data_IF_398917716550
#
_entry.id   IF_398917716550
#
_cell.length_a   1.000
_cell.length_b   1.000
_cell.length_c   1.000
_cell.angle_alpha   90.00
_cell.angle_beta   90.00
_cell.angle_gamma   90.00
#
_symmetry.space_group_name_H-M   'P 1'
#
loop_
_entity.id
_entity.type
_entity.pdbx_description
1 polymer ?
#
# COMPACT_ATOMS: atom_id res chain seq x y z
N UNK A 1 -20.12 10.06 -30.45
CA UNK A 1 -20.28 9.72 -28.93
C UNK A 1 -18.74 10.92 -28.40
N UNK A 2 -18.98 11.52 -27.30
CA UNK A 2 -17.94 12.48 -26.91
C UNK A 2 -17.25 11.45 -26.41
N UNK A 3 -15.97 11.81 -25.88
CA UNK A 3 -14.92 11.36 -25.78
C UNK A 3 -15.38 10.86 -23.98
N UNK A 4 -14.86 9.91 -23.05
CA UNK A 4 -15.52 9.90 -21.84
C UNK A 4 -14.78 10.68 -21.26
N UNK A 5 -15.65 11.43 -19.77
CA UNK A 5 -14.44 12.14 -19.71
C UNK A 5 -13.37 12.05 -18.45
N UNK A 6 -12.32 11.83 -18.38
CA UNK A 6 -11.47 11.38 -17.62
C UNK A 6 -11.33 11.31 -16.21
N UNK A 7 -11.14 10.23 -15.31
CA UNK A 7 -10.82 10.68 -13.84
C UNK A 7 -8.96 10.51 -13.64
N UNK A 8 -9.13 11.87 -12.64
CA UNK A 8 -8.16 12.55 -12.52
C UNK A 8 -7.58 12.56 -11.13
N UNK A 9 -6.93 11.92 -10.37
CA UNK A 9 -6.04 12.31 -9.18
C UNK A 9 -6.12 13.88 -8.69
N UNK A 10 -5.98 14.69 -7.87
CA UNK A 10 -5.98 15.84 -8.04
C UNK A 10 -4.86 16.31 -6.61
N UNK A 11 -5.39 15.17 -5.54
CA UNK A 11 -4.14 15.58 -4.54
C UNK A 11 -4.21 14.06 -4.04
N UNK A 12 -3.30 14.09 -3.14
CA UNK A 12 -2.24 12.51 -3.22
C UNK A 12 -1.89 12.89 -1.39
N UNK A 13 -1.58 12.36 -0.50
CA UNK A 13 -0.88 12.67 0.59
C UNK A 13 -0.63 10.90 1.18
N UNK A 14 0.59 10.35 2.02
CA UNK A 14 0.72 9.49 3.06
C UNK A 14 1.72 10.41 3.98
N UNK A 15 1.27 8.95 5.03
CA UNK A 15 1.77 9.19 6.37
C UNK A 15 3.74 9.14 6.10
N UNK A 16 4.01 9.59 6.82
CA UNK A 16 5.30 8.24 7.07
C UNK A 16 5.02 6.74 7.48
N UNK A 17 5.79 6.08 7.15
CA UNK A 17 5.80 4.43 7.18
C UNK A 17 6.49 4.43 8.84
N UNK A 18 5.33 3.86 9.62
CA UNK A 18 6.22 3.15 10.82
C UNK A 18 6.61 2.15 11.20
N UNK A 19 7.88 1.32 11.88
CA UNK A 19 7.47 0.29 11.82
C UNK A 19 6.76 -0.33 12.72
N UNK A 20 7.35 -1.91 13.49
CA UNK A 20 6.32 -2.79 14.52
C UNK A 20 6.63 -2.19 15.29
N UNK A 21 5.77 -1.57 16.36
CA UNK A 21 5.86 -0.71 17.91
C UNK A 21 6.92 0.07 17.83
N UNK A 22 6.96 0.57 16.60
CA UNK A 22 8.00 1.62 16.66
C UNK A 22 7.25 3.39 16.34
N UNK A 23 7.64 4.08 15.73
CA UNK A 23 7.76 5.83 16.09
C UNK A 23 5.92 6.10 15.90
N UNK A 24 5.56 4.87 15.22
CA UNK A 24 3.67 5.58 15.28
C UNK A 24 2.77 4.32 16.03
N UNK A 25 3.19 3.65 16.89
CA UNK A 25 2.74 2.58 17.60
C UNK A 25 1.47 3.17 18.38
N UNK A 26 1.53 4.56 19.27
CA UNK A 26 0.46 4.88 19.73
C UNK A 26 -0.69 5.44 19.01
N UNK A 27 -0.58 5.50 17.50
CA UNK A 27 -1.39 6.47 16.06
C UNK A 27 -2.47 5.40 15.80
N UNK A 28 -3.92 5.26 16.25
CA UNK A 28 -4.55 3.93 15.54
C UNK A 28 -4.77 4.67 14.16
N UNK A 29 -4.73 3.53 13.01
CA UNK A 29 -5.01 3.21 12.12
C UNK A 29 -6.50 4.89 11.34
N UNK A 30 -7.33 4.85 11.71
CA UNK A 30 -7.70 5.46 11.37
C UNK A 30 -7.78 7.15 12.07
N UNK A 31 -6.49 7.54 12.35
CA UNK A 31 -5.81 8.88 13.17
C UNK A 31 -4.89 8.71 12.02
N UNK A 32 -4.21 7.67 11.35
CA UNK A 32 -3.19 7.85 10.47
C UNK A 32 -4.07 8.35 9.19
N UNK A 33 -4.75 6.84 8.91
CA UNK A 33 -5.92 7.91 7.81
C UNK A 33 -6.66 8.95 7.90
N UNK A 34 -7.38 9.56 9.01
CA UNK A 34 -7.42 10.98 8.93
C UNK A 34 -6.53 12.40 8.52
N UNK A 35 -5.15 11.76 8.38
CA UNK A 35 -4.56 13.10 8.90
C UNK A 35 -3.54 12.61 7.18
N UNK A 36 -3.52 11.35 6.47
CA UNK A 36 -3.65 11.22 5.18
C UNK A 36 -4.80 11.97 4.09
N UNK A 37 -5.93 11.96 4.77
CA UNK A 37 -6.99 12.42 4.08
C UNK A 37 -6.78 13.69 3.87
N UNK A 38 -6.83 14.39 5.45
CA UNK A 38 -6.70 15.92 5.55
C UNK A 38 -5.60 16.46 4.63
N UNK A 39 -4.47 16.05 4.54
CA UNK A 39 -3.22 16.53 3.90
C UNK A 39 -3.73 16.19 2.47
N UNK A 40 -4.58 14.70 1.90
CA UNK A 40 -4.70 14.84 0.33
C UNK A 40 -5.47 15.82 -0.01
N UNK A 41 -6.60 16.36 0.86
CA UNK A 41 -7.53 17.23 0.49
C UNK A 41 -7.06 18.71 0.77
N UNK A 42 -6.28 19.17 1.82
CA UNK A 42 -5.55 20.69 1.31
C UNK A 42 -4.69 20.37 -0.16
N UNK A 43 -4.41 19.73 0.09
CA UNK A 43 -2.97 19.56 -1.38
C UNK A 43 -3.96 19.39 -2.74
N UNK A 44 -5.31 19.06 -2.56
CA UNK A 44 -5.90 19.30 -4.26
C UNK A 44 -6.40 20.59 -3.80
N UNK A 45 -6.37 21.42 -3.04
CA UNK A 45 -7.23 23.20 -3.13
C UNK A 45 -8.69 22.46 -2.89
N UNK A 46 -9.25 21.97 -2.79
CA UNK A 46 -10.64 22.00 -2.70
C UNK A 46 -10.95 22.01 -1.48
N UNK A 47 -12.25 22.66 -1.16
CA UNK A 47 -12.99 22.50 0.13
C UNK A 47 -13.42 20.87 0.52
N UNK A 48 -13.24 20.57 2.16
CA UNK A 48 -13.61 19.36 2.48
C UNK A 48 -15.23 19.29 1.87
N UNK A 49 -15.93 20.15 2.05
CA UNK A 49 -17.72 20.03 2.00
C UNK A 49 -17.77 19.83 0.58
N UNK A 50 -16.91 19.91 -0.56
CA UNK A 50 -16.94 18.85 -1.59
C UNK A 50 -16.88 17.74 -1.55
N UNK A 51 -16.38 16.84 -0.21
CA UNK A 51 -16.08 14.90 -0.57
C UNK A 51 -17.56 14.57 -0.60
N UNK A 52 -18.07 13.52 -0.93
CA UNK A 52 -19.21 13.16 -1.31
C UNK A 52 -19.26 11.58 -1.07
N UNK A 53 -18.15 10.87 -0.66
CA UNK A 53 -17.59 9.63 -0.37
C UNK A 53 -16.55 9.18 -0.40
N UNK A 54 -15.87 8.35 0.70
CA UNK A 54 -14.52 8.09 0.96
C UNK A 54 -14.41 6.41 1.24
N UNK A 55 -13.83 6.02 0.19
CA UNK A 55 -12.72 4.73 0.58
C UNK A 55 -12.00 4.53 0.92
N UNK A 56 -11.68 3.23 1.67
CA UNK A 56 -10.54 3.24 2.66
C UNK A 56 -10.36 1.42 3.16
N UNK A 57 -9.20 1.53 2.52
CA UNK A 57 -8.76 -0.03 2.92
C UNK A 57 -8.44 -0.01 4.14
N UNK A 58 -8.64 -1.01 4.83
CA UNK A 58 -8.04 -1.66 6.69
C UNK A 58 -8.40 -3.10 6.25
N UNK A 59 -7.02 -3.63 6.86
CA UNK A 59 -7.59 -5.43 7.00
C UNK A 59 -7.66 -5.69 7.95
N UNK A 60 -7.44 -4.72 9.24
CA UNK A 60 -7.02 -5.80 10.87
C UNK A 60 -7.74 -4.82 11.18
N UNK A 61 -8.95 -4.53 11.10
CA UNK A 61 -10.11 -3.75 11.88
C UNK A 61 -10.39 -4.32 12.84
N UNK A 62 -10.35 -5.49 14.13
CA UNK A 62 -10.49 -5.42 15.22
C UNK A 62 -9.91 -4.03 16.45
N UNK A 63 -11.24 -4.42 17.56
CA UNK A 63 -10.39 -3.28 18.25
C UNK A 63 -10.67 -1.77 17.76
N UNK A 64 -10.93 -1.02 16.60
CA UNK A 64 -10.98 -0.06 16.67
C UNK A 64 -12.84 0.71 16.25
N UNK A 65 -13.28 0.19 16.33
CA UNK A 65 -14.51 0.36 16.66
C UNK A 65 -15.61 0.13 15.52
N UNK A 66 -16.65 0.97 15.14
CA UNK A 66 -17.55 0.58 13.81
C UNK A 66 -16.82 1.37 13.18
N UNK A 67 -16.87 1.23 11.50
CA UNK A 67 -16.64 1.67 10.90
C UNK A 67 -15.03 2.58 10.43
N UNK A 68 -14.06 2.05 10.27
CA UNK A 68 -12.76 2.63 10.52
C UNK A 68 -12.59 4.08 9.58
N UNK A 69 -13.14 3.83 8.25
CA UNK A 69 -13.03 4.81 7.58
C UNK A 69 -13.77 6.04 7.73
N UNK A 70 -15.06 6.07 8.49
CA UNK A 70 -15.66 6.71 8.93
C UNK A 70 -15.12 7.56 9.64
N UNK A 71 -14.54 6.92 10.49
CA UNK A 71 -13.45 7.51 12.23
C UNK A 71 -12.74 8.59 11.71
N UNK A 72 -12.03 8.10 9.89
CA UNK A 72 -11.02 8.31 9.25
C UNK A 72 -11.69 9.64 8.79
N UNK A 73 -12.50 9.56 7.86
CA UNK A 73 -13.67 10.61 7.36
C UNK A 73 -13.71 11.57 8.40
N UNK A 74 -14.36 11.72 9.30
CA UNK A 74 -14.46 12.75 10.43
C UNK A 74 -13.23 13.18 10.85
N UNK A 75 -12.26 13.00 11.06
CA UNK A 75 -10.97 13.01 11.73
C UNK A 75 -10.34 13.48 10.89
N UNK A 76 -10.36 13.97 9.53
CA UNK A 76 -9.98 14.74 8.91
C UNK A 76 -10.86 15.95 8.58
N UNK A 77 -11.84 15.87 9.13
CA UNK A 77 -12.33 17.00 9.34
C UNK A 77 -13.65 16.94 7.64
N UNK A 78 -14.07 15.77 7.44
CA UNK A 78 -15.07 15.75 5.81
C UNK A 78 -16.64 16.07 6.82
N UNK A 79 -17.22 16.09 5.90
CA UNK A 79 -18.56 16.53 6.57
C UNK A 79 -19.35 15.36 6.77
N UNK A 80 -19.76 15.12 7.83
CA UNK A 80 -20.64 14.31 8.50
C UNK A 80 -21.69 13.54 7.17
N UNK A 81 -22.14 14.55 6.55
CA UNK A 81 -22.95 14.22 5.07
C UNK A 81 -22.28 13.10 4.08
N UNK A 82 -21.56 12.75 3.79
CA UNK A 82 -20.16 11.98 3.12
C UNK A 82 -20.05 10.81 3.69
N UNK A 83 -20.77 9.69 2.80
CA UNK A 83 -20.65 8.14 3.11
C UNK A 83 -18.99 8.07 3.25
N UNK A 84 -18.61 6.72 3.95
CA UNK A 84 -17.27 6.14 3.86
C UNK A 84 -17.97 4.83 4.13
N UNK A 85 -17.15 4.03 3.58
CA UNK A 85 -16.69 2.19 2.90
C UNK A 85 -15.48 1.71 3.28
N UNK A 86 -15.31 1.20 4.56
CA UNK A 86 -14.06 0.09 4.88
C UNK A 86 -13.96 -0.38 3.57
N UNK A 87 -12.87 -1.32 3.15
CA UNK A 87 -12.72 -1.73 2.42
C UNK A 87 -11.91 -2.83 2.98
N UNK A 88 -11.81 -4.23 2.43
CA UNK A 88 -10.61 -5.24 2.90
C UNK A 88 -10.76 -5.98 1.72
N UNK A 89 -9.20 -5.93 0.72
CA UNK A 89 -9.00 -7.07 0.17
C UNK A 89 -7.52 -6.96 0.58
N UNK A 90 -7.31 -7.38 1.54
CA UNK A 90 -5.84 -8.07 2.11
C UNK A 90 -4.74 -6.55 1.57
N UNK A 91 -3.80 -6.95 0.91
CA UNK A 91 -2.35 -5.92 0.77
C UNK A 91 -3.03 -4.77 -0.33
N UNK A 92 -3.95 -5.52 -1.10
CA UNK A 92 -4.77 -4.57 -1.92
C UNK A 92 -5.63 -3.78 -1.90
N UNK A 93 -6.09 -3.56 -0.61
CA UNK A 93 -7.41 -2.64 0.00
C UNK A 93 -7.08 -1.42 -0.71
N UNK A 94 -5.96 -0.23 -0.31
CA UNK A 94 -5.76 0.79 -0.89
C UNK A 94 -6.15 1.12 -2.40
N UNK A 95 -5.26 -0.09 -3.30
CA UNK A 95 -5.31 0.34 -4.65
C UNK A 95 -7.00 0.13 -4.98
N UNK A 96 -7.60 -1.17 -4.16
CA UNK A 96 -9.07 -1.66 -4.58
C UNK A 96 -9.91 -0.60 -4.51
N UNK A 97 -9.71 0.43 -3.18
CA UNK A 97 -10.29 1.74 -3.03
C UNK A 97 -10.20 2.53 -4.42
N UNK A 98 -8.92 2.78 -4.28
CA UNK A 98 -8.91 3.59 -5.79
C UNK A 98 -9.45 3.23 -6.87
N UNK A 99 -9.45 1.96 -7.56
CA UNK A 99 -10.15 1.13 -8.83
C UNK A 99 -11.31 1.44 -8.02
N UNK A 100 -12.42 1.20 -7.13
CA UNK A 100 -13.73 1.32 -7.06
C UNK A 100 -14.19 2.88 -6.73
N UNK A 101 -13.38 3.48 -6.17
CA UNK A 101 -13.85 5.25 -6.86
C UNK A 101 -13.74 5.47 -7.87
N UNK A 102 -12.42 4.76 -9.17
CA UNK A 102 -12.48 5.77 -10.08
C UNK A 102 -14.11 4.64 -10.81
N UNK A 103 -14.38 4.18 -10.80
CA UNK A 103 -15.60 2.91 -11.37
C UNK A 103 -16.93 3.54 -10.39
N UNK A 104 -16.93 4.82 -9.41
CA UNK A 104 -18.27 5.33 -8.85
C UNK A 104 -18.44 6.81 -9.49
N UNK A 105 -17.03 7.30 -9.95
CA UNK A 105 -17.21 8.11 -10.59
C UNK A 105 -17.25 8.37 -12.07
N UNK A 106 -16.90 7.15 -13.04
CA UNK A 106 -17.47 7.01 -14.18
C UNK A 106 -18.98 6.73 -14.39
N UNK A 107 -19.70 5.64 -13.33
CA UNK A 107 -20.65 5.55 -13.42
C UNK A 107 -21.72 7.07 -12.67
N UNK A 108 -20.86 8.25 -12.58
CA UNK A 108 -21.37 9.27 -11.93
C UNK A 108 -22.13 9.24 -10.62
N UNK A 109 -21.86 8.20 -10.12
CA UNK A 109 -22.41 7.93 -8.35
C UNK A 109 -21.71 8.89 -7.37
N UNK A 110 -20.72 9.52 -7.74
CA UNK A 110 -20.72 10.82 -6.54
C UNK A 110 -19.37 11.72 -7.99
N UNK A 111 -19.27 13.13 -6.98
CA UNK A 111 -18.65 13.89 -8.32
C UNK A 111 -17.46 13.25 -7.21
N UNK A 112 -17.08 14.07 -6.22
CA UNK A 112 -15.83 14.02 -5.34
C UNK A 112 -15.10 12.73 -4.24
N UNK A 113 -14.59 11.64 -4.51
CA UNK A 113 -14.27 10.51 -3.94
C UNK A 113 -12.78 10.57 -3.19
N UNK A 114 -13.10 10.35 -2.01
CA UNK A 114 -11.80 10.03 -1.24
C UNK A 114 -11.22 8.58 -1.10
N UNK A 115 -10.21 8.33 -1.92
CA UNK A 115 -9.71 6.51 -2.09
C UNK A 115 -8.61 6.35 -1.14
N UNK A 116 -8.30 5.63 -0.51
CA UNK A 116 -6.73 5.36 -0.01
C UNK A 116 -6.93 3.98 0.75
N UNK A 117 -5.87 3.97 2.07
CA UNK A 117 -6.07 2.73 2.86
C UNK A 117 -5.05 3.21 4.17
N UNK A 118 -5.11 2.55 5.37
CA UNK A 118 -5.01 2.92 6.56
C UNK A 118 -4.79 1.32 7.37
N UNK A 119 -3.74 1.57 8.28
CA UNK A 119 -3.42 0.19 9.12
C UNK A 119 -2.64 0.98 10.11
N UNK A 120 -2.73 0.02 11.46
CA UNK A 120 -1.90 0.06 12.59
C UNK A 120 -2.03 -1.37 12.13
N UNK A 121 -0.81 -2.07 12.60
CA UNK A 121 -0.53 -3.61 12.23
C UNK A 121 0.27 -3.59 14.13
N UNK A 122 1.05 -2.88 14.31
CA UNK A 122 0.77 -2.45 15.81
C UNK A 122 0.13 -2.60 16.92
N UNK A 123 -1.08 -2.17 16.41
CA UNK A 123 -2.27 -1.67 17.64
C UNK A 123 -3.43 -3.02 17.28
N UNK A 124 -2.79 -4.15 16.38
CA UNK A 124 -3.74 -5.41 16.54
C UNK A 124 -4.05 -5.65 16.75
N UNK A 125 -5.25 -6.46 18.17
CA UNK A 125 -5.09 -7.08 19.27
C UNK A 125 -4.97 -8.69 19.09
N UNK A 126 -4.94 -8.99 20.25
CA UNK A 126 -5.30 -11.29 20.54
C UNK A 126 -6.61 -10.93 20.37
N UNK A 127 -6.89 -12.16 20.27
CA UNK A 127 -8.52 -12.33 19.83
C UNK A 127 -8.82 -13.42 20.70
N UNK A 128 -9.59 -13.95 21.56
CA UNK A 128 -10.31 -15.02 22.25
C UNK A 128 -11.57 -15.86 21.29
N UNK A 129 -11.20 -16.95 20.65
CA UNK A 129 -12.21 -17.49 19.46
C UNK A 129 -13.63 -18.25 20.02
N UNK A 130 -13.28 -18.27 21.17
CA UNK A 130 -14.35 -19.16 22.34
C UNK A 130 -14.64 -18.63 23.18
N UNK A 131 -14.29 -17.03 23.96
CA UNK A 131 -14.81 -16.17 24.31
C UNK A 131 -16.52 -16.41 25.07
N UNK A 132 -17.06 -16.19 24.01
CA UNK A 132 -18.67 -15.63 23.41
C UNK A 132 -19.25 -17.45 24.60
N UNK A 133 -18.93 -18.27 23.53
CA UNK A 133 -19.69 -19.43 24.19
C UNK A 133 -19.09 -19.82 25.69
N UNK A 134 -17.64 -19.27 26.36
CA UNK A 134 -16.99 -19.57 27.03
C UNK A 134 -16.10 -20.93 27.19
N UNK A 135 -15.22 -20.97 27.88
CA UNK A 135 -14.42 -22.24 28.01
C UNK A 135 -14.34 -23.05 29.21
N UNK A 136 -15.48 -24.37 28.43
CA UNK A 136 -16.20 -25.05 29.64
C UNK A 136 -15.22 -26.07 30.32
N UNK A 137 -14.10 -26.27 29.81
CA UNK A 137 -13.16 -26.87 30.58
C UNK A 137 -11.85 -27.19 29.73
N UNK A 138 -10.49 -27.23 30.62
CA UNK A 138 -9.15 -27.83 29.69
C UNK A 138 -8.49 -25.53 29.42
N UNK A 139 -7.40 -26.01 28.35
CA UNK A 139 -7.13 -24.76 28.33
C UNK A 139 -7.75 -23.49 27.15
N UNK A 140 -7.46 -22.56 27.10
CA UNK A 140 -7.86 -21.44 26.08
C UNK A 140 -6.23 -21.47 25.24
N UNK A 141 -6.66 -20.27 24.24
CA UNK A 141 -5.68 -19.92 23.18
C UNK A 141 -6.07 -18.56 23.48
N UNK A 142 -4.56 -17.16 22.98
CA UNK A 142 -5.00 -16.03 22.70
C UNK A 142 -4.80 -16.15 21.04
N UNK A 143 -5.26 -15.83 20.19
CA UNK A 143 -4.75 -15.60 18.50
C UNK A 143 -4.63 -14.25 18.25
N UNK A 144 -3.49 -14.06 17.73
CA UNK A 144 -2.43 -12.96 17.25
C UNK A 144 -3.55 -12.98 15.81
N UNK A 145 -4.48 -11.74 16.13
CA UNK A 145 -5.40 -10.45 15.07
C UNK A 145 -4.33 -10.72 14.05
N UNK A 146 -3.39 -9.75 13.70
CA UNK A 146 -2.26 -9.54 12.84
C UNK A 146 -1.68 -10.96 12.16
N UNK A 147 -1.58 -11.90 12.58
CA UNK A 147 -1.08 -13.07 12.14
C UNK A 147 -2.40 -13.59 11.81
N UNK A 148 -3.44 -14.38 12.04
CA UNK A 148 -4.49 -15.12 11.71
C UNK A 148 -5.37 -14.12 10.47
N UNK A 149 -5.60 -13.01 10.49
CA UNK A 149 -6.26 -12.08 9.33
C UNK A 149 -5.31 -11.84 8.49
N UNK A 150 -4.31 -11.72 8.57
CA UNK A 150 -3.11 -10.67 8.09
C UNK A 150 -2.04 -11.58 7.16
N UNK A 151 -1.68 -12.36 8.01
CA UNK A 151 -0.27 -13.07 7.36
C UNK A 151 -0.10 -14.71 7.52
N UNK A 152 -1.09 -15.03 7.91
CA UNK A 152 -1.59 -16.38 7.89
C UNK A 152 -2.43 -16.90 7.14
N UNK A 153 -2.19 -18.42 5.73
CA UNK A 153 -3.04 -18.20 4.76
C UNK A 153 -4.29 -19.03 5.17
N UNK A 154 -5.62 -18.55 4.69
CA UNK A 154 -6.47 -19.06 4.92
C UNK A 154 -6.89 -20.53 4.90
N UNK A 155 -6.53 -20.95 3.98
CA UNK A 155 -6.50 -22.13 3.17
C UNK A 155 -5.83 -23.42 3.62
N UNK A 156 -4.69 -22.96 4.10
CA UNK A 156 -3.28 -24.01 4.45
C UNK A 156 -3.14 -23.17 5.54
N UNK A 157 -4.11 -23.62 6.38
CA UNK A 157 -3.75 -22.93 8.36
C UNK A 157 -2.51 -23.11 8.51
N UNK A 158 -1.95 -22.28 9.60
CA UNK A 158 -0.42 -22.27 10.32
C UNK A 158 0.87 -21.87 9.29
N UNK A 159 -0.01 -21.77 8.13
CA UNK A 159 1.18 -21.41 6.86
C UNK A 159 1.40 -19.56 6.63
N UNK A 160 2.69 -19.00 7.00
CA UNK A 160 2.81 -17.36 6.93
C UNK A 160 2.90 -17.47 5.31
N UNK A 161 2.65 -16.57 4.76
CA UNK A 161 3.18 -15.96 3.64
C UNK A 161 4.44 -15.67 3.06
N UNK A 162 5.49 -15.70 3.78
CA UNK A 162 6.67 -16.13 3.74
C UNK A 162 6.69 -17.07 3.51
N UNK A 163 6.41 -18.08 3.63
CA UNK A 163 6.57 -20.11 3.43
C UNK A 163 6.91 -19.85 1.85
N UNK A 164 5.38 -19.00 1.27
CA UNK A 164 5.21 -18.99 0.17
C UNK A 164 6.05 -18.36 -0.94
N UNK A 165 6.65 -17.52 -0.72
CA UNK A 165 7.85 -16.75 -0.84
C UNK A 165 8.76 -17.25 -0.90
N UNK A 166 9.38 -18.18 -0.01
CA UNK A 166 10.52 -19.63 -0.27
C UNK A 166 9.75 -20.26 -1.67
N UNK A 167 8.80 -21.07 -1.72
CA UNK A 167 8.55 -21.28 -2.78
C UNK A 167 8.64 -20.83 -4.03
N UNK A 168 8.13 -19.49 -3.98
CA UNK A 168 8.52 -18.85 -5.06
C UNK A 168 9.97 -18.56 -5.47
N UNK A 169 10.97 -18.46 -4.41
CA UNK A 169 12.26 -18.32 -4.49
C UNK A 169 12.79 -20.13 -5.34
N UNK A 170 12.45 -20.53 -4.63
CA UNK A 170 12.86 -22.59 -4.90
C UNK A 170 12.43 -22.65 -6.83
N UNK A 171 11.22 -21.90 -7.13
CA UNK A 171 10.76 -21.94 -8.41
C UNK A 171 11.47 -21.43 -9.47
N UNK A 172 11.57 -20.29 -9.20
CA UNK A 172 12.50 -18.95 -10.01
C UNK A 172 14.03 -19.38 -10.10
N UNK A 173 14.90 -20.05 -8.78
CA UNK A 173 15.91 -20.33 -8.27
C UNK A 173 16.44 -18.72 -8.21
N UNK A 174 15.66 -18.25 -7.43
CA UNK A 174 16.35 -17.22 -6.61
C UNK A 174 17.16 -17.27 -5.74
N UNK A 175 18.56 -17.03 -5.68
CA UNK A 175 19.46 -17.22 -4.68
C UNK A 175 19.73 -16.20 -3.70
N UNK A 176 19.55 -17.19 -2.48
CA UNK A 176 19.58 -15.83 -1.08
C UNK A 176 20.94 -14.29 -1.62
N UNK A 177 21.83 -14.65 -2.42
CA UNK A 177 22.32 -13.60 -2.72
C UNK A 177 21.85 -12.37 -2.84
N UNK A 178 20.80 -13.24 -4.39
CA UNK A 178 20.26 -11.92 -5.74
C UNK A 178 19.39 -11.65 -4.36
N UNK A 179 18.91 -12.15 -3.59
CA UNK A 179 17.40 -11.66 -3.07
C UNK A 179 17.75 -10.39 -2.19
N UNK A 180 19.43 -10.97 -1.20
CA UNK A 180 19.53 -9.40 -0.32
C UNK A 180 20.27 -8.53 -0.99
N UNK A 181 21.18 -8.83 -2.75
CA UNK A 181 21.30 -7.41 -3.39
C UNK A 181 20.08 -6.89 -3.84
N UNK A 182 18.92 -7.50 -4.29
CA UNK A 182 17.91 -6.87 -4.37
C UNK A 182 17.05 -5.86 -3.27
N UNK A 183 17.08 -6.33 -2.10
CA UNK A 183 16.97 -5.59 -0.66
C UNK A 183 18.11 -4.70 -0.01
N UNK A 184 19.12 -4.86 -0.46
CA UNK A 184 19.86 -3.90 -0.54
C UNK A 184 20.27 -2.46 -1.12
N UNK A 185 19.54 -2.84 -2.48
CA UNK A 185 18.92 -1.60 -3.87
C UNK A 185 18.30 -0.83 -3.28
N UNK A 186 17.03 -1.76 -2.43
CA UNK A 186 15.69 -1.04 -1.87
C UNK A 186 15.86 -0.19 -0.78
N UNK A 187 16.87 -0.54 0.16
CA UNK A 187 17.71 0.27 1.14
C UNK A 187 17.98 1.52 0.47
N UNK A 188 18.79 0.75 -0.38
CA UNK A 188 19.92 2.32 -0.51
C UNK A 188 18.66 3.25 -1.79
N UNK A 189 18.12 3.13 -2.19
CA UNK A 189 17.11 4.48 -3.00
C UNK A 189 16.20 4.66 -2.21
N UNK A 190 16.11 4.03 -1.01
CA UNK A 190 14.78 4.30 0.09
C UNK A 190 16.02 6.25 0.92
N UNK A 191 17.08 5.56 1.54
CA UNK A 191 17.80 6.08 2.17
C UNK A 191 18.44 7.48 0.91
N UNK A 192 18.68 7.12 -0.21
CA UNK A 192 18.47 8.33 -1.09
C UNK A 192 17.25 8.85 -1.34
N UNK A 193 16.65 8.76 -1.44
CA UNK A 193 15.29 9.49 -2.17
C UNK A 193 14.63 10.48 -0.09
N UNK A 194 15.23 9.53 0.57
CA UNK A 194 15.36 10.52 2.43
C UNK A 194 15.80 11.64 2.14
N UNK A 195 17.19 11.33 1.57
CA UNK A 195 18.55 12.76 1.89
C UNK A 195 18.17 13.60 0.75
N UNK A 196 17.75 13.24 -0.25
CA UNK A 196 17.66 14.43 -1.33
C UNK A 196 16.11 15.34 -0.96
N UNK A 197 15.13 14.74 -0.77
CA UNK A 197 13.76 15.27 -0.03
C UNK A 197 12.74 14.72 -0.78
N UNK A 198 13.23 13.44 -1.85
CA UNK A 198 12.07 13.16 -2.98
C UNK A 198 10.76 12.14 -2.39
N UNK A 199 10.50 12.14 -0.97
CA UNK A 199 9.41 11.95 -0.39
C UNK A 199 8.48 13.13 0.31
N UNK A 200 9.55 14.29 0.51
CA UNK A 200 9.15 15.86 1.16
C UNK A 200 7.11 16.31 0.29
N UNK A 201 7.17 16.04 -1.00
CA UNK A 201 6.13 16.06 -1.55
C UNK A 201 4.90 15.35 -0.95
N UNK A 202 4.78 13.98 -0.61
CA UNK A 202 4.26 13.21 -0.70
C UNK A 202 3.75 12.73 0.80
N UNK A 203 4.92 12.87 1.94
CA UNK A 203 4.43 12.94 3.46
C UNK A 203 3.81 13.94 3.66
N UNK A 204 2.64 13.81 4.70
CA UNK A 204 2.03 14.26 5.58
C UNK A 204 2.67 13.84 7.35
N UNK A 205 3.11 14.71 7.77
CA UNK A 205 3.97 14.31 9.08
C UNK A 205 2.46 13.99 10.11
N UNK A 206 2.95 13.59 11.04
CA UNK A 206 2.21 12.63 12.45
C UNK A 206 2.58 13.20 13.47
N UNK A 207 1.65 13.70 14.04
CA UNK A 207 1.85 14.58 15.49
C UNK A 207 1.48 13.09 16.44
N UNK A 208 2.31 12.34 17.06
CA UNK A 208 1.76 11.20 18.21
C UNK A 208 2.01 11.56 19.33
N UNK A 209 1.55 11.29 20.32
CA UNK A 209 1.26 11.99 21.48
C UNK A 209 1.36 10.26 22.58
N UNK A 210 2.40 10.42 23.12
CA UNK A 210 2.88 9.45 24.16
C UNK A 210 2.63 9.58 25.50
N UNK A 211 1.93 9.50 26.23
CA UNK A 211 2.03 10.14 28.00
C UNK A 211 1.42 12.04 27.51
N UNK A 212 2.94 12.20 27.93
CA UNK A 212 2.51 14.00 27.80
C UNK A 212 3.89 14.80 26.81
N UNK A 213 4.29 14.02 26.25
CA UNK A 213 5.46 14.23 24.94
C UNK A 213 4.11 14.01 23.77
N UNK A 214 4.43 15.45 22.88
CA UNK A 214 3.86 14.59 21.51
C UNK A 214 5.40 15.09 21.14
N UNK A 215 5.20 14.20 19.51
CA UNK A 215 6.51 14.25 18.96
C UNK A 215 6.04 13.84 17.72
N UNK A 216 6.22 14.91 16.57
CA UNK A 216 6.05 14.82 15.24
C UNK A 216 6.85 13.92 14.30
N UNK A 217 6.12 12.92 13.99
CA UNK A 217 7.02 11.55 12.96
C UNK A 217 6.95 12.40 11.74
N UNK A 218 7.82 12.79 11.08
CA UNK A 218 8.21 13.13 9.70
C UNK A 218 8.89 12.50 8.44
N UNK A 219 9.78 11.59 8.28
CA UNK A 219 10.12 10.31 7.95
C UNK A 219 9.79 9.48 8.27
N UNK A 220 10.18 8.31 6.84
CA UNK A 220 10.04 7.02 7.08
C UNK A 220 11.32 6.17 7.83
N UNK A 221 10.48 5.76 8.96
CA UNK A 221 11.65 5.14 9.85
C UNK A 221 12.35 4.22 9.79
N UNK A 222 12.39 3.07 9.01
CA UNK A 222 13.09 2.27 9.31
C UNK A 222 14.38 2.47 7.89
N UNK A 223 14.18 3.13 6.88
CA UNK A 223 15.63 3.53 6.37
C UNK A 223 16.65 3.72 6.77
N UNK A 224 16.53 4.63 7.53
CA UNK A 224 17.52 5.18 8.28
C UNK A 224 18.14 4.09 9.16
N UNK A 225 17.63 3.53 10.00
CA UNK A 225 17.62 2.40 11.06
C UNK A 225 18.54 1.17 9.92
N UNK A 226 17.99 0.90 8.51
CA UNK A 226 18.80 0.05 8.29
C UNK A 226 20.32 -0.64 8.20
N UNK A 227 20.62 -1.43 7.49
CA UNK A 227 22.11 -1.52 7.98
C UNK A 227 22.36 -2.40 6.88
N UNK A 228 23.13 -2.24 5.45
CA UNK A 228 23.04 -3.21 4.67
C UNK A 228 24.17 -4.16 4.78
N UNK A 229 25.08 -3.89 5.86
CA UNK A 229 26.73 -4.57 5.52
C UNK A 229 26.22 -5.80 6.17
N UNK A 230 24.76 -6.25 7.61
CA UNK A 230 24.19 -7.08 8.45
C UNK A 230 23.12 -7.92 7.55
N UNK A 231 22.71 -7.49 6.38
CA UNK A 231 21.95 -8.16 5.67
C UNK A 231 22.25 -9.66 5.15
N UNK A 232 23.59 -9.92 4.69
CA UNK A 232 23.98 -11.33 4.10
C UNK A 232 24.37 -12.11 5.50
N UNK A 233 23.96 -11.70 7.21
CA UNK A 233 24.26 -12.13 7.98
C UNK A 233 22.88 -12.63 8.74
N UNK A 234 22.01 -12.61 8.31
CA UNK A 234 20.59 -12.42 8.71
C UNK A 234 20.06 -14.02 8.17
N UNK A 235 19.18 -14.65 9.56
CA UNK A 235 19.39 -16.15 9.58
C UNK A 235 17.76 -16.09 8.47
N UNK A 236 17.57 -17.16 7.62
CA UNK A 236 16.12 -17.27 7.37
C UNK A 236 14.91 -17.16 8.25
N UNK A 237 13.87 -16.56 7.84
CA UNK A 237 12.54 -15.95 8.91
C UNK A 237 11.71 -17.30 8.70
N UNK A 238 11.38 -18.22 7.45
CA UNK A 238 10.22 -19.16 6.90
C UNK A 238 10.46 -20.16 7.31
N UNK A 239 11.91 -21.17 6.60
CA UNK A 239 12.11 -21.93 6.66
C UNK A 239 13.56 -22.14 6.74
N UNK A 240 14.16 -23.42 7.83
CA UNK A 240 15.26 -24.06 8.30
C UNK A 240 16.02 -24.30 6.52
N UNK A 241 17.21 -23.44 6.61
CA UNK A 241 18.07 -23.48 4.81
C UNK A 241 17.50 -22.67 4.49
N UNK A 242 16.46 -21.74 3.94
CA UNK A 242 16.34 -21.03 3.44
C UNK A 242 16.43 -20.01 3.11
N UNK A 243 16.08 -18.89 2.16
CA UNK A 243 16.42 -17.83 1.60
C UNK A 243 15.77 -16.77 1.64
N UNK A 244 14.68 -16.53 2.26
CA UNK A 244 13.82 -15.14 2.45
C UNK A 244 13.75 -14.66 4.15
N UNK A 245 14.87 -13.36 4.26
CA UNK A 245 15.04 -13.45 5.60
C UNK A 245 14.21 -11.58 5.94
N UNK A 246 14.01 -11.76 7.00
CA UNK A 246 13.42 -10.17 7.52
C UNK A 246 14.18 -8.75 6.37
N UNK A 247 15.26 -8.91 5.83
CA UNK A 247 15.30 -7.63 5.30
C UNK A 247 14.97 -8.01 3.43
N UNK A 248 15.09 -9.23 3.51
CA UNK A 248 14.69 -9.07 1.85
C UNK A 248 12.55 -9.55 2.12
N UNK A 249 12.31 -9.36 3.19
CA UNK A 249 11.29 -9.28 3.24
C UNK A 249 10.23 -7.88 3.57
N UNK A 250 8.70 -7.32 3.53
CA UNK A 250 8.67 -6.65 4.18
C UNK A 250 8.44 -6.24 5.56
N UNK A 251 8.56 -5.52 6.20
CA UNK A 251 8.61 -5.60 7.37
C UNK A 251 6.89 -5.00 8.13
N UNK A 252 6.56 -5.21 9.42
CA UNK A 252 5.39 -4.84 9.80
C UNK A 252 4.99 -3.37 10.01
N UNK A 253 4.06 -2.66 9.70
CA UNK A 253 4.54 -1.42 9.49
C UNK A 253 2.95 -0.74 10.02
N UNK A 254 2.89 0.42 10.10
CA UNK A 254 2.00 1.25 10.32
C UNK A 254 2.12 2.26 9.54
N UNK A 255 0.81 2.87 9.02
CA UNK A 255 1.12 3.97 7.95
C UNK A 255 -0.65 3.86 7.51
N UNK A 256 -0.77 5.60 6.63
CA UNK A 256 -1.95 5.59 5.50
C UNK A 256 -1.00 6.52 4.73
N UNK A 257 -1.86 6.05 3.41
CA UNK A 257 -1.78 7.31 2.27
C UNK A 257 -3.79 7.13 1.57
N UNK A 258 -3.72 8.78 0.69
CA UNK A 258 -5.26 9.12 0.18
C UNK A 258 -4.74 9.99 -0.81
N UNK A 259 -5.78 9.24 -1.80
CA UNK A 259 -5.96 10.48 -3.19
C UNK A 259 -7.29 10.84 -3.47
N UNK A 260 -7.29 11.97 -4.02
CA UNK A 260 -8.57 13.10 -4.14
C UNK A 260 -8.61 12.57 -5.83
N UNK A 261 -9.83 11.96 -6.10
CA UNK A 261 -9.97 11.29 -7.33
C UNK A 261 -11.64 12.28 -7.81
N UNK A 262 -11.56 12.52 -9.04
CA UNK A 262 -12.88 13.58 -9.39
C UNK A 262 -12.53 13.15 -11.05
N UNK A 263 -13.80 13.37 -12.11
CA UNK A 263 -13.86 13.63 -13.13
C UNK A 263 -13.14 14.79 -13.24
N UNK A 264 -11.95 14.81 -15.08
CA UNK A 264 -11.41 16.06 -15.52
C UNK A 264 -12.46 17.27 -15.74
N UNK A 265 -13.38 17.40 -16.11
CA UNK A 265 -14.79 18.26 -16.02
C UNK A 265 -14.84 18.71 -15.25
N UNK A 266 -14.81 18.04 -13.53
CA UNK A 266 -14.93 18.29 -12.09
C UNK A 266 -14.25 19.22 -11.60
N UNK A 267 -12.85 18.57 -11.94
CA UNK A 267 -11.27 20.02 -11.67
C UNK A 267 -11.52 20.63 -12.07
N UNK A 268 -11.16 20.68 -13.26
CA UNK A 268 -11.84 22.10 -13.97
C UNK A 268 -12.32 23.29 -12.97
N UNK A 269 -13.48 22.24 -13.39
CA UNK A 269 -14.96 23.60 -12.59
C UNK A 269 -14.66 23.71 -10.90
N UNK A 270 -13.66 23.09 -10.36
CA UNK A 270 -13.42 23.27 -8.70
C UNK A 270 -11.97 24.74 -8.74
N UNK A 271 -11.30 24.17 -9.78
CA UNK A 271 -9.71 24.97 -10.41
C UNK A 271 -8.97 23.96 -9.59
N UNK A 272 -9.17 22.72 -9.54
CA UNK A 272 -8.31 21.71 -9.01
C UNK A 272 -7.33 21.29 -10.02
N UNK A 273 -6.14 21.48 -9.68
CA UNK A 273 -4.91 21.24 -10.80
C UNK A 273 -5.04 19.41 -11.16
N UNK A 274 -4.70 18.96 -11.72
CA UNK A 274 -5.13 17.05 -12.47
C UNK A 274 -3.10 16.95 -11.47
N UNK A 275 -2.84 16.06 -10.86
CA UNK A 275 -1.66 15.10 -11.16
C UNK A 275 -1.25 13.74 -11.35
N UNK A 276 -2.35 13.45 -12.04
CA UNK A 276 -2.08 12.30 -13.01
C UNK A 276 -3.89 11.70 -13.81
N UNK A 277 -3.98 11.24 -14.51
CA UNK A 277 -4.98 10.62 -14.87
C UNK A 277 -5.11 9.40 -14.63
N UNK A 278 -6.00 8.53 -13.95
CA UNK A 278 -6.36 6.87 -14.02
C UNK A 278 -6.62 6.71 -15.50
N UNK A 279 -5.76 5.74 -16.36
CA UNK A 279 -5.71 5.30 -17.42
C UNK A 279 -6.71 3.98 -17.46
N UNK A 280 -6.10 3.20 -17.06
CA UNK A 280 -6.98 1.56 -16.44
C UNK A 280 -6.31 1.33 -15.18
N UNK A 281 -7.36 0.02 -14.97
CA UNK A 281 -7.15 -0.83 -13.63
C UNK A 281 -7.25 -2.45 -13.69
N UNK A 282 -6.46 -3.27 -13.25
CA UNK A 282 -6.78 -4.72 -14.12
C UNK A 282 -6.71 -5.60 -12.12
N UNK A 283 -7.38 -6.60 -12.36
CA UNK A 283 -7.35 -7.47 -11.01
C UNK A 283 -6.97 -8.60 -11.74
N UNK A 284 -6.05 -9.54 -10.56
CA UNK A 284 -5.53 -11.18 -11.38
C UNK A 284 -5.92 -11.56 -10.26
N UNK A 285 -6.25 -13.15 -10.47
CA UNK A 285 -6.49 -14.09 -9.66
C UNK A 285 -5.75 -15.74 -9.57
N UNK A 286 -5.31 -16.45 -9.33
CA UNK A 286 -4.54 -17.54 -9.25
C UNK A 286 -5.04 -18.47 -7.82
N UNK A 287 -4.27 -19.31 -7.63
CA UNK A 287 -4.40 -20.44 -6.54
C UNK A 287 -3.29 -19.85 -5.18
N UNK A 288 -4.09 -19.89 -4.16
CA UNK A 288 -3.59 -18.86 -3.00
C UNK A 288 -2.18 -19.18 -3.00
N UNK A 289 -1.50 -20.19 -3.29
CA UNK A 289 -0.23 -20.48 -3.23
C UNK A 289 0.55 -19.40 -4.16
N UNK A 290 -0.07 -18.95 -5.39
CA UNK A 290 0.78 -18.62 -6.07
C UNK A 290 1.32 -16.84 -5.87
N UNK A 291 0.59 -16.52 -4.85
CA UNK A 291 0.14 -15.01 -5.12
C UNK A 291 1.64 -14.35 -5.11
N UNK A 292 2.92 -14.33 -4.76
CA UNK A 292 4.13 -14.05 -4.95
C UNK A 292 4.00 -13.55 -6.85
N UNK A 293 3.45 -14.22 -7.68
CA UNK A 293 3.75 -13.93 -8.88
C UNK A 293 2.51 -13.31 -9.80
N UNK A 294 1.39 -12.96 -9.01
CA UNK A 294 -0.13 -12.76 -9.26
C UNK A 294 0.27 -11.89 -9.97
N UNK A 295 1.18 -10.60 -9.31
CA UNK A 295 1.21 -9.29 -10.00
C UNK A 295 1.80 -9.78 -11.75
N UNK A 296 2.49 -10.48 -11.93
CA UNK A 296 2.95 -10.58 -13.14
C UNK A 296 1.54 -10.43 -14.14
N UNK A 297 0.25 -11.40 -13.53
CA UNK A 297 -0.89 -11.34 -14.69
C UNK A 297 -2.16 -10.06 -14.36
N UNK A 298 -1.90 -9.71 -13.20
CA UNK A 298 -2.40 -8.64 -13.25
C UNK A 298 -1.94 -7.07 -14.53
N UNK A 299 -0.73 -7.03 -14.20
CA UNK A 299 0.34 -6.70 -15.19
C UNK A 299 0.02 -6.73 -16.45
N UNK A 300 0.15 -7.64 -17.29
CA UNK A 300 -0.04 -8.35 -18.28
C UNK A 300 -1.53 -7.80 -18.52
N UNK A 301 -2.96 -8.10 -17.90
CA UNK A 301 -4.43 -7.72 -18.46
C UNK A 301 -3.98 -6.28 -18.16
N UNK A 302 -3.12 -5.64 -17.54
CA UNK A 302 -3.34 -3.68 -17.77
C UNK A 302 -2.59 -3.43 -18.63
N UNK A 303 -1.80 -3.99 -19.04
CA UNK A 303 -0.81 -3.27 -20.39
C UNK A 303 -1.59 -3.87 -21.90
N UNK A 304 -2.31 -4.67 -21.66
CA UNK A 304 -3.38 -5.33 -22.69
C UNK A 304 -4.00 -4.22 -22.92
N UNK A 305 -4.54 -3.82 -21.56
CA UNK A 305 -6.24 -3.13 -21.59
C UNK A 305 -5.47 -1.57 -22.08
N UNK A 306 -4.71 -1.11 -21.69
CA UNK A 306 -3.95 -0.27 -21.83
C UNK A 306 -3.19 0.74 -23.34
N UNK A 307 -3.31 -0.74 -23.68
CA UNK A 307 -2.49 -0.53 -25.38
C UNK A 307 -0.64 -0.42 -25.03
N UNK A 308 -0.16 -0.54 -23.89
CA UNK A 308 1.24 -0.11 -23.45
C UNK A 308 1.79 -1.27 -23.51
N UNK A 309 3.08 -1.04 -23.77
CA UNK A 309 4.28 -1.51 -23.64
C UNK A 309 5.26 -1.39 -22.40
N UNK A 310 6.10 -2.59 -21.94
CA UNK A 310 6.67 -2.19 -20.93
C UNK A 310 7.64 -1.45 -21.50
N UNK A 311 7.94 -1.21 -22.55
CA UNK A 311 9.43 0.31 -23.00
C UNK A 311 8.44 1.71 -22.96
N UNK A 312 7.28 1.66 -23.48
CA UNK A 312 6.46 2.68 -23.31
C UNK A 312 6.30 3.24 -21.61
N UNK A 313 6.38 1.90 -20.60
CA UNK A 313 6.18 2.76 -19.20
C UNK A 313 7.13 3.04 -18.69
N UNK A 314 7.40 4.47 -18.13
CA UNK A 314 8.68 4.65 -17.72
C UNK A 314 8.88 4.27 -16.28
N UNK A 315 8.12 3.90 -15.26
CA UNK A 315 8.38 3.62 -14.05
C UNK A 315 6.89 2.69 -13.42
N UNK A 316 7.52 1.79 -12.71
CA UNK A 316 6.79 0.60 -12.16
C UNK A 316 6.89 1.14 -10.76
N UNK A 317 6.11 0.58 -9.58
CA UNK A 317 5.84 0.58 -8.36
C UNK A 317 5.33 -0.95 -8.30
N UNK A 318 6.39 -1.82 -7.93
CA UNK A 318 5.62 -3.29 -7.28
C UNK A 318 6.16 -3.53 -6.29
N UNK A 319 5.11 -3.43 -5.26
CA UNK A 319 4.62 -4.17 -4.07
C UNK A 319 5.64 -5.06 -3.55
N UNK A 320 6.86 -4.65 -2.73
CA UNK A 320 7.91 -5.79 -2.26
C UNK A 320 7.45 -6.37 -0.94
N UNK A 321 6.11 -7.23 -1.19
CA UNK A 321 5.89 -7.93 -0.05
C UNK A 321 6.79 -8.83 0.56
N UNK A 322 7.72 -9.24 -0.55
CA UNK A 322 9.11 -10.17 -0.39
C UNK A 322 9.99 -9.41 -1.63
N UNK A 323 10.94 -9.36 -1.68
CA UNK A 323 12.28 -9.02 -2.54
C UNK A 323 11.63 -9.97 -3.87
N UNK A 324 11.15 -11.42 -3.42
CA UNK A 324 10.71 -12.52 -4.91
C UNK A 324 9.97 -12.26 -5.24
N UNK A 325 9.03 -10.35 -4.94
CA UNK A 325 7.84 -11.07 -5.88
C UNK A 325 7.79 -9.79 -6.99
N UNK A 326 8.99 -8.73 -6.53
CA UNK A 326 9.41 -7.83 -7.46
C UNK A 326 10.40 -8.59 -8.53
N UNK A 327 10.87 -9.04 -8.09
CA UNK A 327 12.12 -9.63 -9.28
C UNK A 327 11.46 -10.79 -9.80
N UNK A 328 10.25 -11.48 -9.41
CA UNK A 328 9.89 -12.68 -10.44
C UNK A 328 8.82 -11.51 -11.83
N UNK A 329 8.40 -10.80 -11.19
CA UNK A 329 7.85 -9.81 -12.10
C UNK A 329 9.08 -9.04 -12.79
N UNK A 330 9.84 -8.70 -12.56
CA UNK A 330 10.92 -8.33 -13.25
C UNK A 330 11.32 -9.00 -14.68
N UNK A 331 11.76 -10.71 -13.98
CA UNK A 331 12.05 -11.04 -14.86
C UNK A 331 11.22 -11.93 -15.99
N UNK A 332 9.61 -11.84 -15.59
CA UNK A 332 9.10 -12.65 -16.36
C UNK A 332 8.33 -11.48 -17.05
N UNK A 333 8.53 -9.63 -16.96
CA UNK A 333 8.09 -9.18 -18.00
C UNK A 333 8.60 -8.48 -18.65
N UNK A 334 9.89 -9.27 -18.35
CA UNK A 334 11.51 -8.33 -19.17
C UNK A 334 12.05 -7.01 -18.41
N UNK A 335 11.09 -6.68 -17.46
CA UNK A 335 11.51 -5.40 -16.80
C UNK A 335 12.81 -4.67 -16.01
N UNK A 336 13.13 -3.80 -16.48
CA UNK A 336 14.51 -3.20 -16.28
C UNK A 336 14.27 -2.44 -14.77
N UNK A 337 15.82 -2.92 -14.05
CA UNK A 337 15.72 -2.77 -12.49
C UNK A 337 15.52 -1.41 -12.31
N UNK A 338 15.91 -0.05 -12.94
CA UNK A 338 16.48 1.43 -12.80
C UNK A 338 15.30 1.86 -13.03
N UNK A 339 14.04 0.95 -13.63
CA UNK A 339 12.36 1.41 -13.45
C UNK A 339 11.40 0.94 -12.68
N UNK A 340 12.15 0.16 -11.66
CA UNK A 340 10.87 -0.58 -10.62
C UNK A 340 11.55 -0.15 -9.29
N UNK A 341 10.89 0.49 -8.61
CA UNK A 341 10.88 0.92 -7.35
C UNK A 341 11.77 2.18 -7.32
N UNK A 342 11.88 3.10 -7.89
CA UNK A 342 13.38 3.75 -7.92
C UNK A 342 13.41 4.45 -6.44
N UNK A 343 12.57 4.75 -5.72
CA UNK A 343 12.48 5.66 -4.28
C UNK A 343 13.19 4.15 -3.34
N UNK A 344 13.40 2.94 -3.70
CA UNK A 344 12.99 1.65 -2.76
C UNK A 344 11.56 1.62 -2.36
N UNK A 345 11.07 0.19 -1.74
CA UNK A 345 9.86 -0.03 -1.71
C UNK A 345 9.84 -0.59 -0.35
N UNK A 346 8.74 -1.92 -0.08
CA UNK A 346 8.47 -2.51 1.23
C UNK A 346 9.45 -3.13 1.82
N UNK A 347 10.29 -3.95 1.23
CA UNK A 347 11.40 -4.24 1.84
C UNK A 347 12.02 -3.51 2.83
N UNK A 348 12.49 -2.15 2.28
CA UNK A 348 13.44 -0.79 3.45
C UNK A 348 11.55 0.32 3.92
N UNK A 349 10.74 0.62 3.32
CA UNK A 349 9.92 1.52 3.96
C UNK A 349 8.94 0.47 4.89
N UNK A 350 8.35 -0.68 4.35
CA UNK A 350 7.59 -1.27 5.29
C UNK A 350 6.35 -1.49 4.50
N UNK A 351 5.01 -2.04 4.75
CA UNK A 351 3.97 -3.09 4.42
C UNK A 351 2.61 -2.74 5.22
N UNK A 352 2.34 -1.56 5.18
CA UNK A 352 0.61 -1.08 6.20
C UNK A 352 0.13 -1.82 5.33
N UNK A 353 -0.52 -3.19 5.68
CA UNK A 353 -1.00 -3.94 4.57
C UNK A 353 -2.08 -3.25 4.16
N UNK A 354 -3.38 -2.53 4.87
CA UNK A 354 -4.55 -1.91 3.91
C UNK A 354 -3.99 -0.73 3.06
N UNK A 355 -2.90 -0.03 3.55
CA UNK A 355 -2.74 1.27 3.08
C UNK A 355 -1.50 1.32 2.19
N UNK A 356 -0.72 -0.08 1.31
CA UNK A 356 0.02 -0.20 0.70
C UNK A 356 -0.50 0.08 -0.73
N UNK A 357 -1.76 -0.30 -1.32
CA UNK A 357 -2.28 -0.47 -2.25
C UNK A 357 -2.14 1.43 -2.91
N UNK A 358 -2.50 1.97 -1.75
CA UNK A 358 -2.55 3.11 -2.22
C UNK A 358 -1.02 4.46 -1.85
N UNK A 359 -0.48 3.70 -1.23
CA UNK A 359 1.11 4.02 -1.16
C UNK A 359 1.57 3.90 -2.27
N UNK A 360 1.70 3.07 -3.10
CA UNK A 360 2.30 2.84 -3.85
C UNK A 360 2.10 3.67 -5.19
N UNK A 361 0.87 4.47 -5.11
CA UNK A 361 0.30 5.21 -5.77
C UNK A 361 0.61 6.57 -6.11
N UNK A 362 0.81 6.70 -4.76
CA UNK A 362 1.03 8.33 -3.92
C UNK A 362 2.83 8.34 -4.48
N UNK A 363 3.29 7.29 -4.40
CA UNK A 363 4.89 7.28 -4.81
C UNK A 363 5.24 7.25 -6.19
N UNK A 364 4.33 6.22 -6.89
CA UNK A 364 4.60 6.54 -8.29
C UNK A 364 4.47 7.59 -9.20
N UNK A 365 3.06 8.07 -8.88
CA UNK A 365 2.94 9.71 -8.38
C UNK A 365 3.77 11.10 -8.47
N UNK A 366 4.39 10.73 -7.14
CA UNK A 366 5.61 11.96 -6.65
C UNK A 366 6.85 11.71 -7.82
N UNK A 367 7.15 10.07 -7.76
CA UNK A 367 8.53 10.05 -8.74
C UNK A 367 8.20 10.35 -10.28
N UNK A 368 7.07 10.38 -11.18
CA UNK A 368 6.82 10.60 -12.31
C UNK A 368 6.76 11.89 -12.59
N UNK A 369 6.28 13.23 -11.66
CA UNK A 369 6.54 14.28 -11.23
C UNK A 369 7.94 15.20 -11.39
N UNK A 370 8.67 14.40 -10.14
CA UNK A 370 9.79 14.79 -9.91
C UNK A 370 11.01 14.64 -11.14
N UNK A 371 10.96 13.67 -11.65
CA UNK A 371 11.59 13.50 -13.29
C UNK A 371 10.92 13.95 -14.31
N UNK A 372 9.74 14.56 -14.28
CA UNK A 372 8.83 14.90 -15.46
C UNK A 372 8.88 13.77 -16.45
N UNK A 373 8.75 12.86 -16.04
CA UNK A 373 7.97 11.51 -16.98
C UNK A 373 6.70 11.15 -16.62
N UNK A 374 6.56 10.64 -17.35
CA UNK A 374 4.14 10.85 -17.53
C UNK A 374 4.01 8.78 -17.38
N UNK A 375 4.37 8.02 -17.96
CA UNK A 375 3.35 6.55 -17.74
C UNK A 375 4.15 5.97 -16.31
N UNK A 376 3.10 5.45 -15.65
CA UNK A 376 3.34 4.86 -14.69
C UNK A 376 2.63 3.58 -14.57
N UNK A 377 3.03 2.53 -14.16
CA UNK A 377 2.21 1.63 -13.02
C UNK A 377 2.52 1.00 -11.95
N UNK A 378 1.26 0.79 -11.40
CA UNK A 378 1.82 0.30 -9.62
C UNK A 378 0.54 -1.23 -9.81
N UNK A 379 1.82 -2.29 -9.19
CA UNK A 379 0.94 -3.53 -8.83
C UNK A 379 1.38 -4.22 -7.72
N UNK A 380 0.16 -5.18 -6.65
CA UNK A 380 0.66 -5.41 -6.12
C UNK A 380 0.08 -7.13 -5.65
N UNK A 381 0.97 -8.22 -4.84
CA UNK A 381 0.34 -9.28 -4.40
C UNK A 381 -0.87 -8.95 -3.54
N UNK A 382 -1.30 -10.03 -3.47
CA UNK A 382 -2.63 -10.04 -2.36
C UNK A 382 -2.72 -11.38 -1.65
N UNK A 383 -2.70 -11.61 -0.65
CA UNK A 383 -2.71 -12.87 0.27
C UNK A 383 -3.73 -13.66 -0.15
N UNK A 384 -3.97 -15.23 -0.38
CA UNK A 384 -5.15 -15.59 -1.25
C UNK A 384 -4.89 -15.70 -2.97
N UNK A 385 -3.71 -15.20 -3.33
CA UNK A 385 -3.41 -15.43 -4.66
C UNK A 385 -4.13 -14.58 -6.06
N UNK A 386 -3.55 -13.30 -4.86
CA UNK A 386 -4.44 -12.11 -6.18
C UNK A 386 -3.46 -11.08 -6.41
N UNK A 387 -3.56 -10.32 -7.31
CA UNK A 387 -3.33 -9.07 -7.39
C UNK A 387 -4.17 -7.84 -8.04
N UNK A 388 -3.68 -7.00 -7.68
CA UNK A 388 -4.32 -5.43 -8.34
C UNK A 388 -3.32 -4.67 -9.33
N UNK A 389 -3.68 -4.30 -10.18
CA UNK A 389 -2.88 -2.72 -10.84
C UNK A 389 -3.59 -1.63 -11.63
N UNK A 390 -2.81 -0.79 -11.29
CA UNK A 390 -3.34 0.81 -11.90
C UNK A 390 -2.67 1.04 -12.79
N UNK A 391 -2.79 1.54 -14.16
CA UNK A 391 -2.10 2.74 -14.95
C UNK A 391 -2.60 4.04 -14.63
N UNK A 392 -1.74 4.88 -14.40
CA UNK A 392 -1.72 6.16 -14.58
C UNK A 392 -0.65 7.28 -15.49
N UNK A 393 -1.14 8.46 -16.04
CA UNK A 393 -0.55 9.25 -16.74
C UNK A 393 -0.33 10.49 -16.18
N UNK A 394 0.85 10.57 -15.83
CA UNK A 394 0.83 12.39 -14.97
C UNK A 394 0.92 13.65 -15.82
N UNK A 395 -0.25 14.39 -15.32
CA UNK A 395 -0.06 15.67 -15.99
C UNK A 395 0.76 16.97 -15.58
#
# INVERSE_FOLDING_TARGET
MTAPDPIVIVGAARTPMGGFLGDLKDAPAHALGARAIAAAVERAGISADSVEEILMGCVLPAGQGQAPARQAAIGAGLPVAAGATTINKMCGSGMKAAMVAHDLLLAGSADVVVAGGMESMSNAPYLLDRARAGYRMGHGRTIDHMFLDGLEDAYDKGRLMGTFAEDCAEAYQFTRHAQDAYAVSSLERANRAITNGDFAWEIAPVSVKADKVETLVETDEQPPKGRPEKIPTLKPAFRDGGTVTAANSSSISDGAAALIMMRESEAEKRGAAPLARVVAHATHAAAPKDFPTAPIGALKKLLEKTGWSRDTVDLFEINEAFAVVAMAAMRDLGLPHEKVNVNGGACALGHPIGASGARILVTLIAALRARGLKRGVASLCIGGGEATAMAVEAV
#
